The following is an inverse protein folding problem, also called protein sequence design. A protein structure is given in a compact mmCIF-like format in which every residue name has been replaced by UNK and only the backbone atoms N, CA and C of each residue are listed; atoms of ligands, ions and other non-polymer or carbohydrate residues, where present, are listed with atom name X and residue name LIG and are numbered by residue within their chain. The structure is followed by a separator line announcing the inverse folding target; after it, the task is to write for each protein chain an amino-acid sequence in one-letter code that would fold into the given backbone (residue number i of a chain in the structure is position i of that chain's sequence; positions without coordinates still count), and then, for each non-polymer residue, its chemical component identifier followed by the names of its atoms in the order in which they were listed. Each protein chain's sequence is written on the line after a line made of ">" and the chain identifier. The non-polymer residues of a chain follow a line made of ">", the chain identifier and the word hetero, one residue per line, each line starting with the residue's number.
data_IF_808326452971
#
_entry.id   IF_808326452971
#
_cell.length_a   1.000
_cell.length_b   1.000
_cell.length_c   1.000
_cell.angle_alpha   90.00
_cell.angle_beta   90.00
_cell.angle_gamma   90.00
#
_symmetry.space_group_name_H-M   'P 1'
#
loop_
_entity.id
_entity.type
_entity.pdbx_description
1 polymer ?
#
# COMPACT_ATOMS: atom_id res chain seq x y z
N UNK A 1 -6.69 49.92 -56.72
CA UNK A 1 -8.07 50.03 -56.53
C UNK A 1 -8.94 49.53 -55.04
N UNK A 2 -9.27 50.95 -54.38
CA UNK A 2 -10.39 50.18 -53.61
C UNK A 2 -10.14 49.51 -51.56
N UNK A 3 -10.30 49.84 -50.96
CA UNK A 3 -10.32 49.82 -50.30
C UNK A 3 -12.17 49.04 -49.72
N UNK A 4 -12.74 48.31 -48.47
CA UNK A 4 -12.57 48.57 -47.28
C UNK A 4 -12.91 47.17 -46.36
N UNK A 5 -12.92 47.15 -45.25
CA UNK A 5 -13.40 47.99 -44.32
C UNK A 5 -13.64 47.31 -42.94
N UNK A 6 -12.40 47.86 -41.50
CA UNK A 6 -13.40 48.60 -40.06
C UNK A 6 -13.70 47.37 -39.55
N UNK A 7 -13.53 48.41 -37.50
CA UNK A 7 -13.36 49.49 -37.32
C UNK A 7 -12.49 49.70 -35.78
N UNK A 8 -11.77 49.96 -35.62
CA UNK A 8 -12.10 51.34 -35.30
C UNK A 8 -12.76 51.39 -33.20
N UNK A 9 -12.34 51.69 -31.69
CA UNK A 9 -11.60 52.70 -31.55
C UNK A 9 -11.10 52.51 -30.24
N UNK A 10 -10.27 53.24 -29.32
CA UNK A 10 -9.66 54.28 -29.81
C UNK A 10 -8.37 54.59 -28.24
N UNK A 11 -7.80 55.73 -29.06
CA UNK A 11 -6.73 56.63 -28.12
C UNK A 11 -6.79 56.60 -26.77
N UNK A 12 -6.05 57.55 -26.30
CA UNK A 12 -4.36 57.75 -25.95
C UNK A 12 -4.08 59.10 -24.88
N UNK A 13 -2.60 58.57 -24.29
CA UNK A 13 -1.70 59.41 -23.76
C UNK A 13 -2.33 60.96 -23.43
N UNK A 14 -2.06 61.63 -22.52
CA UNK A 14 -1.21 63.09 -21.95
C UNK A 14 -0.78 63.19 -20.66
N UNK A 15 0.51 64.25 -20.36
CA UNK A 15 0.93 64.55 -19.60
C UNK A 15 1.84 65.84 -20.23
N UNK A 16 2.22 66.96 -19.73
CA UNK A 16 2.43 67.78 -18.34
C UNK A 16 1.95 68.87 -17.75
N UNK A 17 2.58 69.80 -16.53
CA UNK A 17 2.55 70.74 -16.49
C UNK A 17 3.14 70.97 -14.67
N UNK A 18 3.86 72.15 -14.47
CA UNK A 18 4.44 72.52 -12.98
C UNK A 18 3.78 73.46 -12.29
N UNK A 19 3.89 73.38 -11.03
CA UNK A 19 4.02 74.15 -10.07
C UNK A 19 3.18 75.60 -9.56
N UNK A 20 2.08 75.66 -8.84
CA UNK A 20 3.43 76.54 -7.65
C UNK A 20 3.41 76.28 -6.17
N UNK A 21 3.89 77.41 -5.34
CA UNK A 21 4.26 77.52 -4.11
C UNK A 21 3.19 77.94 -2.82
N UNK A 22 3.11 77.55 -1.35
CA UNK A 22 2.11 78.58 -0.72
C UNK A 22 2.03 77.51 0.91
N UNK A 23 2.77 78.43 1.42
CA UNK A 23 1.95 77.88 3.15
C UNK A 23 0.97 78.74 3.74
N UNK A 24 0.57 78.17 4.50
CA UNK A 24 -0.10 79.05 5.68
C UNK A 24 0.50 77.98 6.69
N UNK A 25 1.31 78.19 8.47
CA UNK A 25 1.21 77.22 9.25
C UNK A 25 -0.04 77.65 10.19
N UNK A 26 -0.11 76.71 10.63
CA UNK A 26 -1.44 76.16 11.82
C UNK A 26 -0.66 75.77 13.22
N UNK A 27 -1.00 76.28 14.25
CA UNK A 27 -0.32 76.43 15.68
C UNK A 27 0.05 75.42 16.15
N UNK A 28 1.25 75.22 16.83
CA UNK A 28 2.23 74.63 17.62
C UNK A 28 0.93 74.75 19.23
N UNK A 29 0.03 74.15 19.23
CA UNK A 29 -0.69 73.62 20.52
C UNK A 29 -0.06 72.25 21.50
N UNK A 30 0.78 72.56 21.99
CA UNK A 30 1.21 71.15 22.71
C UNK A 30 0.21 71.16 23.70
N UNK A 31 0.05 69.40 23.90
CA UNK A 31 -0.91 68.93 24.53
C UNK A 31 0.15 67.90 24.24
N UNK A 32 1.14 67.18 26.04
CA UNK A 32 1.90 66.23 25.99
C UNK A 32 1.16 65.03 25.94
N UNK A 33 0.81 64.38 25.37
CA UNK A 33 1.09 62.65 24.98
C UNK A 33 2.33 62.22 25.96
N UNK A 34 1.90 61.36 26.78
CA UNK A 34 3.28 60.57 27.15
C UNK A 34 3.88 60.01 26.09
N UNK A 35 4.98 60.35 25.61
CA UNK A 35 5.62 59.57 25.18
C UNK A 35 6.06 58.35 25.61
N UNK A 36 5.61 56.70 24.76
CA UNK A 36 6.05 55.22 25.78
C UNK A 36 7.34 55.74 25.92
N UNK A 37 8.08 55.68 27.34
CA UNK A 37 9.42 55.88 28.08
C UNK A 37 10.03 55.33 27.12
N UNK A 38 11.29 55.58 26.55
CA UNK A 38 12.44 55.21 25.92
C UNK A 38 13.22 54.18 27.27
N UNK A 39 12.54 53.19 27.61
CA UNK A 39 12.93 52.10 28.18
C UNK A 39 13.60 51.39 26.54
N UNK A 40 14.88 51.56 26.46
CA UNK A 40 16.08 50.49 26.21
C UNK A 40 14.82 49.23 25.75
N UNK A 41 14.48 48.69 24.71
CA UNK A 41 14.25 47.70 24.05
C UNK A 41 15.54 47.08 24.66
N UNK A 42 15.26 46.27 25.80
CA UNK A 42 16.33 45.36 26.65
C UNK A 42 16.74 44.63 25.32
N UNK A 43 18.22 44.55 24.94
CA UNK A 43 18.36 43.33 23.79
C UNK A 43 18.32 42.38 24.56
N UNK A 44 17.78 41.48 24.75
CA UNK A 44 17.34 40.43 25.90
C UNK A 44 18.18 39.10 24.95
N UNK A 45 19.22 38.31 25.58
CA UNK A 45 20.07 37.90 25.55
C UNK A 45 19.53 36.33 24.88
N UNK A 46 19.52 36.58 23.84
CA UNK A 46 19.35 35.46 23.10
C UNK A 46 20.28 34.13 22.69
N UNK A 47 20.37 33.32 23.37
CA UNK A 47 21.22 32.33 23.39
C UNK A 47 22.14 31.93 22.15
N UNK A 48 21.24 32.29 20.68
CA UNK A 48 21.35 31.65 19.67
C UNK A 48 21.98 32.79 18.80
N UNK A 49 22.02 34.15 19.29
CA UNK A 49 22.54 34.96 18.43
C UNK A 49 23.55 36.18 19.40
N UNK A 50 23.60 35.81 20.49
CA UNK A 50 24.54 36.75 21.13
C UNK A 50 26.26 36.71 21.22
N UNK A 51 26.85 37.86 21.63
CA UNK A 51 28.20 37.85 21.60
C UNK A 51 28.85 37.10 21.78
N UNK A 52 28.83 36.62 22.97
CA UNK A 52 29.77 35.66 23.48
C UNK A 52 29.50 34.27 22.87
N UNK A 53 30.72 33.66 22.02
CA UNK A 53 30.94 32.76 21.24
C UNK A 53 30.55 31.49 22.17
N UNK A 54 30.91 31.40 23.68
CA UNK A 54 30.67 30.40 23.94
C UNK A 54 29.30 30.15 24.29
N UNK A 55 28.47 31.16 24.61
CA UNK A 55 26.74 31.09 24.89
C UNK A 55 26.16 30.19 23.46
N UNK A 56 26.94 30.78 22.09
CA UNK A 56 26.24 30.47 21.09
C UNK A 56 26.87 29.20 21.24
N UNK A 57 27.89 28.50 21.27
CA UNK A 57 28.37 27.32 21.27
C UNK A 57 27.67 26.74 22.40
N UNK A 58 27.20 26.42 23.91
CA UNK A 58 26.18 25.87 24.08
C UNK A 58 24.95 25.94 23.93
N UNK A 59 23.99 26.65 22.98
CA UNK A 59 22.89 27.32 22.31
C UNK A 59 22.96 25.63 21.28
N UNK A 60 23.75 26.35 20.61
CA UNK A 60 23.98 25.35 19.54
C UNK A 60 24.31 23.69 19.38
N UNK A 61 24.70 23.07 20.46
CA UNK A 61 25.58 21.62 20.88
C UNK A 61 24.21 21.70 21.38
N UNK A 62 23.23 22.14 23.05
CA UNK A 62 22.20 21.97 23.20
C UNK A 62 21.38 21.29 22.49
N UNK A 63 21.03 22.13 21.17
CA UNK A 63 20.14 21.57 20.38
C UNK A 63 20.42 20.63 19.66
N UNK A 64 21.74 20.57 18.94
CA UNK A 64 22.27 19.45 18.11
C UNK A 64 21.85 18.05 19.17
N UNK A 65 22.71 18.33 20.29
CA UNK A 65 21.82 16.86 20.51
C UNK A 65 20.84 16.65 20.81
N UNK A 66 19.55 17.69 21.02
CA UNK A 66 18.66 17.04 21.44
C UNK A 66 17.63 16.56 19.98
N UNK A 67 18.13 17.03 18.79
CA UNK A 67 18.15 16.42 17.56
C UNK A 67 18.81 15.09 17.28
N UNK A 68 19.55 15.21 17.70
CA UNK A 68 20.38 13.47 17.72
C UNK A 68 19.42 13.06 18.28
N UNK A 69 19.54 12.88 19.63
CA UNK A 69 18.68 12.57 20.30
C UNK A 69 17.57 11.50 19.52
N UNK A 70 16.39 12.96 19.13
CA UNK A 70 14.70 12.45 18.09
C UNK A 70 15.59 11.13 17.02
N UNK A 71 16.56 11.94 16.31
CA UNK A 71 17.02 11.30 15.16
C UNK A 71 17.37 9.73 15.34
N UNK A 72 18.16 9.18 16.30
CA UNK A 72 18.44 8.15 16.91
C UNK A 72 17.42 7.14 17.40
N UNK A 73 16.01 7.70 18.13
CA UNK A 73 14.64 7.23 18.36
C UNK A 73 14.37 6.97 16.74
N UNK A 74 14.05 7.74 15.79
CA UNK A 74 13.57 7.42 14.83
C UNK A 74 14.22 6.31 14.15
N UNK A 75 15.70 6.49 14.18
CA UNK A 75 16.21 5.53 13.74
C UNK A 75 15.99 4.06 14.25
N UNK A 76 15.71 4.03 14.98
CA UNK A 76 15.78 3.06 16.09
C UNK A 76 14.30 2.08 15.97
N UNK A 77 13.00 3.04 15.94
CA UNK A 77 11.98 2.61 15.53
C UNK A 77 12.13 1.84 14.33
N UNK A 78 12.92 2.89 13.16
CA UNK A 78 12.62 2.27 11.85
C UNK A 78 13.39 0.84 11.62
N UNK A 79 14.58 0.82 12.40
CA UNK A 79 15.60 -0.48 11.96
C UNK A 79 14.63 -1.45 12.94
N UNK A 80 13.66 -1.47 13.63
CA UNK A 80 12.74 -2.31 14.34
C UNK A 80 11.96 -2.89 13.53
N UNK A 81 10.97 -1.98 12.54
CA UNK A 81 10.20 -2.24 11.46
C UNK A 81 11.09 -2.79 10.45
N UNK A 82 11.99 -2.65 9.57
CA UNK A 82 12.50 -3.13 8.63
C UNK A 82 13.20 -4.63 8.98
N UNK A 83 13.56 -5.17 10.65
CA UNK A 83 13.47 -5.90 11.04
C UNK A 83 13.12 -6.83 11.04
N UNK A 84 11.08 -6.41 11.60
CA UNK A 84 10.15 -7.00 11.46
C UNK A 84 9.47 -7.84 9.87
N UNK A 85 9.90 -6.90 9.32
CA UNK A 85 9.56 -7.19 7.28
C UNK A 85 10.36 -8.07 7.08
N UNK A 86 12.04 -8.07 7.24
CA UNK A 86 12.98 -9.11 7.53
C UNK A 86 12.40 -10.72 7.35
N UNK A 87 11.94 -10.41 8.95
CA UNK A 87 12.09 -12.02 9.48
C UNK A 87 10.00 -12.67 8.60
N UNK A 88 9.55 -11.64 8.82
CA UNK A 88 8.06 -11.95 7.86
C UNK A 88 8.84 -12.50 6.70
N UNK A 89 9.21 -11.81 5.78
CA UNK A 89 10.27 -12.10 4.40
C UNK A 89 10.48 -13.71 4.86
N UNK A 90 11.57 -14.14 5.48
CA UNK A 90 12.11 -15.29 6.01
C UNK A 90 10.92 -16.31 6.74
N UNK A 91 10.27 -15.89 7.39
CA UNK A 91 8.80 -16.72 7.29
C UNK A 91 8.19 -17.00 6.60
N UNK A 92 7.95 -16.48 5.37
CA UNK A 92 7.62 -16.80 4.10
C UNK A 92 8.00 -17.58 3.25
N UNK A 93 9.93 -17.49 3.11
CA UNK A 93 10.45 -18.21 2.37
C UNK A 93 10.31 -19.64 3.05
N UNK A 94 10.41 -19.82 4.16
CA UNK A 94 10.22 -21.28 4.68
C UNK A 94 8.74 -21.97 4.43
N UNK A 95 7.87 -21.22 4.15
CA UNK A 95 6.46 -21.94 3.01
C UNK A 95 6.77 -21.67 2.00
N UNK A 96 7.60 -21.54 1.31
CA UNK A 96 8.13 -21.51 0.17
C UNK A 96 9.03 -23.11 -0.56
N UNK A 97 9.82 -22.82 0.46
CA UNK A 97 10.54 -24.51 0.83
C UNK A 97 9.80 -25.58 0.77
N UNK A 98 8.72 -25.56 1.75
CA UNK A 98 7.94 -26.18 2.39
C UNK A 98 7.16 -26.75 0.86
N UNK A 99 6.68 -25.61 0.38
CA UNK A 99 6.12 -25.99 -0.88
C UNK A 99 6.59 -26.48 -2.20
N UNK A 100 7.55 -26.57 -1.86
CA UNK A 100 8.88 -26.80 -3.19
C UNK A 100 8.97 -28.83 -2.70
N UNK A 101 8.72 -28.79 -1.51
CA UNK A 101 9.17 -30.37 -0.95
C UNK A 101 8.06 -31.23 -2.10
N UNK A 102 8.80 -32.69 -2.27
CA UNK A 102 8.79 -33.24 -3.38
C UNK A 102 6.89 -33.50 -3.08
N UNK A 103 6.54 -33.83 -1.57
CA UNK A 103 5.27 -34.44 -1.22
C UNK A 103 4.15 -33.27 -1.54
N UNK A 104 4.36 -31.88 -1.58
CA UNK A 104 3.73 -30.86 -2.13
C UNK A 104 3.36 -30.63 -3.55
N UNK A 105 4.64 -30.82 -4.44
CA UNK A 105 4.94 -31.26 -5.77
C UNK A 105 4.17 -31.78 -6.26
N UNK A 106 3.67 -33.48 -5.71
CA UNK A 106 3.57 -34.38 -5.91
C UNK A 106 1.71 -34.00 -6.04
N UNK A 107 1.25 -33.65 -4.35
CA UNK A 107 0.15 -33.45 -4.60
C UNK A 107 -0.71 -31.90 -5.22
N UNK A 108 0.36 -31.22 -6.02
CA UNK A 108 -0.10 -30.26 -6.54
C UNK A 108 0.37 -30.69 -8.34
N UNK A 109 0.92 -32.22 -8.37
CA UNK A 109 0.70 -32.63 -9.79
C UNK A 109 -0.58 -34.08 -9.93
N UNK A 110 -0.94 -34.13 -8.69
CA UNK A 110 -1.87 -35.27 -8.34
C UNK A 110 -3.02 -34.11 -8.72
N UNK A 111 -3.46 -33.11 -8.36
CA UNK A 111 -4.58 -32.46 -8.66
C UNK A 111 -4.89 -31.85 -10.09
N UNK A 112 -3.32 -31.20 -10.31
CA UNK A 112 -3.47 -30.68 -11.45
C UNK A 112 -3.69 -32.06 -12.70
N UNK A 113 -3.12 -32.65 -12.87
CA UNK A 113 -3.33 -33.82 -13.86
C UNK A 113 -5.06 -34.42 -13.86
N UNK A 114 -5.45 -34.38 -12.40
CA UNK A 114 -6.79 -34.62 -12.59
C UNK A 114 -7.72 -33.80 -12.72
N UNK A 115 -7.31 -32.87 -12.50
CA UNK A 115 -8.57 -31.71 -13.43
C UNK A 115 -7.98 -31.92 -14.84
N UNK A 116 -6.97 -31.58 -15.33
CA UNK A 116 -6.79 -31.52 -16.73
C UNK A 116 -6.81 -32.64 -17.19
N UNK A 117 -7.31 -33.85 -16.73
CA UNK A 117 -8.09 -34.61 -17.54
C UNK A 117 -9.95 -34.64 -17.88
N UNK A 118 -10.36 -34.06 -16.51
CA UNK A 118 -11.64 -33.88 -16.51
C UNK A 118 -11.89 -32.72 -17.29
N UNK A 119 -11.43 -31.27 -17.56
CA UNK A 119 -11.28 -30.56 -17.99
C UNK A 119 -11.03 -30.94 -19.78
N UNK A 120 -10.40 -31.83 -19.98
CA UNK A 120 -10.44 -32.30 -21.35
C UNK A 120 -11.97 -33.57 -21.66
N UNK A 121 -12.09 -33.96 -20.61
CA UNK A 121 -13.38 -34.77 -20.91
C UNK A 121 -14.20 -34.04 -20.78
N UNK A 122 -14.75 -33.00 -20.49
CA UNK A 122 -15.79 -32.21 -20.63
C UNK A 122 -15.66 -30.44 -21.35
N UNK A 123 -14.66 -30.47 -22.32
CA UNK A 123 -14.41 -29.35 -23.05
C UNK A 123 -15.78 -28.75 -24.05
N UNK A 124 -16.03 -29.77 -24.22
CA UNK A 124 -17.14 -29.66 -25.67
C UNK A 124 -18.33 -28.95 -24.73
N UNK A 125 -18.52 -29.19 -23.38
CA UNK A 125 -19.67 -28.71 -22.69
C UNK A 125 -19.59 -26.83 -22.18
N UNK A 126 -18.38 -26.23 -22.83
CA UNK A 126 -18.45 -25.11 -22.32
C UNK A 126 -18.87 -23.99 -23.82
N UNK A 127 -19.71 -23.38 -24.09
CA UNK A 127 -19.86 -22.26 -25.54
C UNK A 127 -18.58 -21.85 -26.11
N UNK A 128 -18.58 -21.43 -27.26
CA UNK A 128 -17.06 -20.99 -27.86
C UNK A 128 -17.03 -20.02 -27.24
N UNK A 129 -17.38 -18.95 -26.37
CA UNK A 129 -17.24 -17.73 -25.62
C UNK A 129 -18.01 -17.46 -24.01
N UNK A 130 -17.20 -18.35 -23.60
CA UNK A 130 -17.74 -18.70 -22.31
C UNK A 130 -18.23 -17.22 -21.47
N UNK A 131 -19.25 -16.69 -20.64
CA UNK A 131 -19.09 -16.04 -19.89
C UNK A 131 -18.29 -16.47 -18.72
N UNK A 132 -17.41 -15.10 -18.17
CA UNK A 132 -16.38 -15.89 -16.60
C UNK A 132 -17.56 -16.37 -15.50
N UNK A 133 -18.82 -16.07 -15.33
CA UNK A 133 -19.65 -16.73 -14.57
C UNK A 133 -20.35 -18.12 -15.29
N UNK A 134 -20.29 -18.95 -16.48
CA UNK A 134 -20.49 -19.94 -17.12
C UNK A 134 -19.25 -20.68 -16.50
N UNK A 135 -17.62 -20.11 -16.49
CA UNK A 135 -16.51 -20.70 -16.64
C UNK A 135 -16.22 -21.06 -15.12
N UNK A 136 -16.93 -20.16 -14.21
CA UNK A 136 -16.87 -20.34 -12.96
C UNK A 136 -17.82 -21.51 -12.68
N UNK A 137 -19.07 -21.31 -12.75
CA UNK A 137 -20.07 -22.82 -12.71
C UNK A 137 -19.30 -24.08 -13.05
N UNK A 138 -18.77 -24.13 -14.31
CA UNK A 138 -18.25 -24.83 -14.91
C UNK A 138 -16.59 -25.84 -14.17
N UNK A 139 -15.80 -24.59 -13.66
CA UNK A 139 -14.74 -25.21 -12.73
C UNK A 139 -15.65 -25.80 -11.73
N UNK A 140 -16.68 -25.05 -10.68
CA UNK A 140 -16.47 -25.30 -9.66
C UNK A 140 -17.62 -26.93 -9.33
N UNK A 141 -18.36 -27.28 -10.77
CA UNK A 141 -18.69 -28.48 -11.23
C UNK A 141 -17.48 -29.92 -11.30
N UNK A 142 -16.52 -28.83 -12.26
CA UNK A 142 -15.05 -30.22 -12.38
C UNK A 142 -14.24 -30.16 -10.97
N UNK A 143 -14.44 -29.37 -10.17
CA UNK A 143 -13.96 -29.62 -8.61
C UNK A 143 -14.77 -30.64 -7.38
N UNK A 144 -16.18 -30.65 -7.99
CA UNK A 144 -17.25 -31.62 -7.25
C UNK A 144 -16.59 -32.96 -8.15
N UNK A 145 -16.75 -33.10 -9.12
CA UNK A 145 -16.21 -34.18 -9.94
C UNK A 145 -14.97 -34.99 -9.60
N UNK A 146 -13.74 -33.70 -9.22
CA UNK A 146 -12.41 -34.23 -9.03
C UNK A 146 -12.50 -35.23 -7.51
N UNK A 147 -14.07 -34.55 -6.57
CA UNK A 147 -13.90 -35.41 -5.68
C UNK A 147 -14.83 -36.72 -5.75
N UNK A 148 -14.91 -37.43 -6.86
CA UNK A 148 -15.60 -38.19 -6.87
C UNK A 148 -14.71 -39.66 -6.88
N UNK A 149 -15.20 -41.00 -7.03
CA UNK A 149 -14.26 -42.52 -7.67
C UNK A 149 -14.21 -42.32 -9.08
N UNK A 150 -14.82 -41.76 -10.14
CA UNK A 150 -14.94 -41.46 -11.17
C UNK A 150 -14.24 -40.15 -11.64
N UNK A 151 -13.64 -39.25 -10.94
CA UNK A 151 -13.37 -38.20 -11.01
C UNK A 151 -11.55 -38.23 -11.49
N UNK A 152 -11.00 -39.83 -12.01
CA UNK A 152 -9.66 -39.64 -12.54
C UNK A 152 -9.15 -40.98 -12.33
N UNK A 153 -7.66 -41.37 -12.90
CA UNK A 153 -7.35 -42.62 -12.24
C UNK A 153 -6.83 -42.87 -11.15
N UNK A 154 -6.48 -41.75 -10.48
CA UNK A 154 -5.62 -42.01 -9.05
C UNK A 154 -7.61 -42.50 -8.06
N UNK A 155 -7.12 -43.17 -6.99
CA UNK A 155 -7.79 -43.40 -6.11
C UNK A 155 -7.91 -42.34 -4.99
N UNK A 156 -9.63 -42.38 -5.07
CA UNK A 156 -10.30 -41.22 -4.39
C UNK A 156 -9.84 -41.15 -2.79
N UNK A 157 -9.26 -42.27 -2.36
CA UNK A 157 -8.44 -41.74 -1.02
C UNK A 157 -7.38 -41.45 -1.25
N UNK A 158 -5.93 -41.63 -2.03
CA UNK A 158 -5.21 -41.22 -2.45
C UNK A 158 -5.32 -40.03 -2.79
N UNK A 159 -5.93 -39.49 -3.64
CA UNK A 159 -6.26 -38.05 -4.14
C UNK A 159 -7.00 -37.28 -3.07
N UNK A 160 -7.44 -37.68 -1.83
CA UNK A 160 -7.99 -37.34 -0.91
C UNK A 160 -6.73 -36.70 -0.11
N UNK A 161 -5.96 -37.40 -0.07
CA UNK A 161 -4.80 -36.98 0.83
C UNK A 161 -3.99 -35.92 0.54
N UNK A 162 -3.95 -36.21 -0.82
CA UNK A 162 -3.11 -35.17 -1.50
C UNK A 162 -4.30 -33.64 -1.44
N UNK A 163 -4.85 -33.53 -1.94
CA UNK A 163 -6.22 -32.59 -1.73
C UNK A 163 -6.49 -31.86 -0.59
N UNK A 164 -6.35 -32.71 0.75
CA UNK A 164 -6.09 -32.07 2.35
C UNK A 164 -4.59 -31.52 2.42
N UNK A 165 -3.83 -32.42 2.05
CA UNK A 165 -2.54 -31.82 1.94
C UNK A 165 -2.40 -30.04 1.42
N UNK A 166 -3.08 -29.91 -0.06
CA UNK A 166 -2.99 -28.70 0.13
C UNK A 166 -3.71 -27.55 0.75
N UNK A 167 -5.29 -28.12 1.04
CA UNK A 167 -5.85 -27.73 1.86
C UNK A 167 -5.47 -26.84 3.21
N UNK A 168 -4.49 -28.07 3.98
CA UNK A 168 -3.62 -27.86 5.15
C UNK A 168 -2.58 -26.75 4.86
N UNK A 169 -1.87 -26.78 3.70
CA UNK A 169 -0.78 -25.77 3.73
C UNK A 169 -2.00 -24.16 3.36
N UNK A 170 -3.08 -24.41 2.40
CA UNK A 170 -3.40 -23.01 2.42
C UNK A 170 -4.42 -22.43 3.26
N UNK A 171 -4.87 -23.32 4.37
CA UNK A 171 -4.99 -22.74 5.55
C UNK A 171 -3.73 -22.34 6.46
N UNK A 172 -2.96 -22.78 6.99
CA UNK A 172 -1.70 -22.64 7.43
C UNK A 172 -1.11 -21.43 6.77
N UNK A 173 -0.95 -20.72 5.37
CA UNK A 173 -1.06 -19.66 4.56
C UNK A 173 -1.50 -18.40 4.73
N UNK A 174 -3.04 -19.00 5.09
CA UNK A 174 -3.64 -17.74 5.17
C UNK A 174 -3.77 -17.55 6.98
N UNK A 175 -3.17 -18.25 7.69
CA UNK A 175 -3.52 -18.37 9.44
C UNK A 175 -1.79 -17.38 9.28
N UNK A 176 -0.80 -17.80 8.51
CA UNK A 176 0.59 -16.79 8.41
C UNK A 176 0.11 -15.31 8.17
N UNK A 177 -0.37 -14.99 7.13
CA UNK A 177 -0.57 -13.39 6.41
C UNK A 177 -1.57 -13.24 7.11
N UNK A 178 -2.92 -13.34 7.99
CA UNK A 178 -3.58 -12.76 8.52
C UNK A 178 -3.15 -12.44 10.12
N UNK A 179 -2.18 -13.37 11.03
CA UNK A 179 -1.57 -13.06 11.79
C UNK A 179 -0.44 -12.25 11.80
N UNK A 180 -0.32 -11.50 10.71
CA UNK A 180 0.82 -10.63 10.27
C UNK A 180 2.34 -11.48 10.21
N UNK A 181 2.16 -12.64 10.50
CA UNK A 181 3.75 -13.52 10.76
C UNK A 181 4.74 -13.61 9.30
N UNK A 182 3.72 -13.55 8.30
CA UNK A 182 4.25 -13.91 6.80
C UNK A 182 3.86 -12.54 6.09
N UNK A 183 5.06 -12.33 5.21
CA UNK A 183 5.06 -11.29 4.41
C UNK A 183 4.15 -11.15 3.04
N UNK A 184 2.47 -10.41 3.46
CA UNK A 184 1.38 -10.56 2.60
C UNK A 184 2.11 -10.01 1.09
N UNK A 185 2.90 -9.56 0.73
CA UNK A 185 3.75 -8.98 -0.65
C UNK A 185 4.06 -10.55 -1.31
N UNK A 186 5.18 -11.09 -0.27
CA UNK A 186 6.02 -12.27 -1.16
C UNK A 186 4.63 -13.40 -0.93
N UNK A 187 3.79 -13.54 -0.21
CA UNK A 187 2.86 -14.28 -0.22
C UNK A 187 1.93 -14.58 -1.38
N UNK A 188 1.47 -12.81 -1.75
CA UNK A 188 0.54 -12.89 -2.58
C UNK A 188 1.47 -12.62 -4.50
N UNK A 189 2.53 -12.64 -4.28
CA UNK A 189 3.21 -12.40 -5.32
C UNK A 189 3.71 -14.03 -5.93
N UNK A 190 3.94 -14.71 -5.03
CA UNK A 190 4.20 -16.67 -4.90
C UNK A 190 3.02 -17.54 -5.19
N UNK A 191 1.96 -17.40 -4.10
CA UNK A 191 0.76 -18.12 -4.11
C UNK A 191 -0.36 -17.69 -4.63
N UNK A 192 -0.95 -16.71 -4.92
CA UNK A 192 -1.93 -15.98 -5.29
C UNK A 192 -2.77 -16.44 -6.63
N UNK A 193 -1.99 -17.10 -7.75
CA UNK A 193 -2.46 -17.89 -8.56
C UNK A 193 -2.96 -18.70 -8.73
N UNK A 194 -2.00 -19.72 -8.18
CA UNK A 194 -2.43 -21.12 -7.42
C UNK A 194 -3.37 -21.40 -6.57
N UNK A 195 -3.99 -20.05 -5.27
CA UNK A 195 -4.78 -20.33 -4.33
C UNK A 195 -6.07 -19.83 -5.27
N UNK A 196 -5.64 -18.49 -6.36
CA UNK A 196 -7.51 -18.24 -6.80
C UNK A 196 -7.83 -19.79 -7.65
N UNK A 197 -6.90 -19.98 -8.51
CA UNK A 197 -7.11 -21.42 -9.01
C UNK A 197 -7.99 -22.79 -8.33
N UNK A 198 -7.21 -23.13 -7.48
CA UNK A 198 -7.61 -23.82 -6.32
C UNK A 198 -9.27 -23.15 -5.70
N UNK A 199 -9.24 -22.15 -5.11
CA UNK A 199 -10.33 -21.93 -4.98
C UNK A 199 -11.84 -22.00 -5.99
N UNK A 200 -11.34 -21.86 -7.27
CA UNK A 200 -11.82 -21.56 -8.45
C UNK A 200 -12.89 -22.84 -8.73
N UNK A 201 -11.83 -24.03 -8.38
CA UNK A 201 -12.18 -25.19 -8.35
C UNK A 201 -13.33 -25.92 -7.08
N UNK A 202 -12.27 -25.65 -6.00
CA UNK A 202 -12.87 -26.58 -5.41
C UNK A 202 -13.43 -25.71 -3.87
N UNK A 203 -14.24 -24.48 -3.94
CA UNK A 203 -14.77 -23.49 -3.09
C UNK A 203 -16.19 -24.35 -3.24
N UNK A 204 -16.45 -24.83 -4.26
CA UNK A 204 -18.25 -25.24 -4.37
C UNK A 204 -18.08 -27.06 -3.64
N UNK A 205 -16.85 -27.20 -3.23
CA UNK A 205 -17.11 -28.87 -2.54
C UNK A 205 -16.85 -28.62 -1.03
N UNK A 206 -15.81 -27.29 -0.86
CA UNK A 206 -15.23 -27.21 0.74
C UNK A 206 -16.55 -26.95 1.04
N UNK A 207 -17.47 -25.89 0.88
CA UNK A 207 -18.62 -25.41 1.20
C UNK A 207 -19.44 -26.30 1.50
N UNK A 208 -19.79 -27.52 0.72
CA UNK A 208 -20.94 -28.41 1.30
C UNK A 208 -20.50 -29.38 1.97
N UNK A 209 -19.06 -29.68 2.44
CA UNK A 209 -18.46 -30.76 2.90
C UNK A 209 -18.47 -29.79 4.53
N UNK A 210 -18.64 -28.16 5.12
CA UNK A 210 -18.59 -27.89 6.04
C UNK A 210 -19.89 -27.44 6.46
N UNK A 211 -20.92 -27.42 5.36
CA UNK A 211 -22.45 -27.41 5.44
C UNK A 211 -23.08 -28.64 5.97
N UNK A 212 -22.53 -29.62 5.28
CA UNK A 212 -22.65 -31.20 6.09
C UNK A 212 -22.17 -31.75 7.19
N UNK A 213 -21.33 -30.57 8.02
CA UNK A 213 -20.86 -30.36 9.48
C UNK A 213 -19.35 -30.96 9.10
N UNK A 214 -18.87 -31.51 8.28
CA UNK A 214 -17.50 -32.27 7.87
C UNK A 214 -16.19 -31.26 8.32
N UNK A 215 -15.70 -31.61 9.28
CA UNK A 215 -14.37 -30.51 9.89
C UNK A 215 -13.25 -30.74 8.41
N UNK A 216 -13.42 -30.56 7.31
CA UNK A 216 -12.55 -29.56 6.22
C UNK A 216 -11.92 -28.51 6.82
#
# INVERSE_FOLDING_TARGET
>A
MKKPTGNTRQTAAAAPAKAPAGKPALPETTEGFPWPSSHEIKKESNPFTDRDWRMLIYAWSGLAVRLAIIFTLMFSIYQFLANQEQKRVEQTMSLVELWENKDYQQAQRALKDRLTALNAKYDNLLSANPSPTEEQVFRQRIGIEAMTASGGDMPLADFGENFDRIVYFLNRLSFCVDGDLCSRKVTDAYFRDYAVSFWSYFAGYIDKQRKAGSPT
#
